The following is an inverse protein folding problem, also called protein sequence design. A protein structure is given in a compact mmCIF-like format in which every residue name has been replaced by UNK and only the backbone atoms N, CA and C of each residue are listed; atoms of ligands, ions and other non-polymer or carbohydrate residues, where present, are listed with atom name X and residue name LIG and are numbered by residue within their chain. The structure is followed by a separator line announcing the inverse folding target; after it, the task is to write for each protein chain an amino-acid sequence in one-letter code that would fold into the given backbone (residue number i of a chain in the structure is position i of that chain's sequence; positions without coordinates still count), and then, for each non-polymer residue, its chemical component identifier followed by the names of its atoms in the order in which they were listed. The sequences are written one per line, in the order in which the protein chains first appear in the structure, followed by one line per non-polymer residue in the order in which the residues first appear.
data_IF_242339893312
#
_entry.id   IF_242339893312
#
_cell.length_a   1.000
_cell.length_b   1.000
_cell.length_c   1.000
_cell.angle_alpha   90.00
_cell.angle_beta   90.00
_cell.angle_gamma   90.00
#
_symmetry.space_group_name_H-M   'P 1'
#
loop_
_entity.id
_entity.type
_entity.pdbx_description
1 polymer ?
#
# COMPACT_ATOMS: atom_id res chain seq x y z
N UNK A 1 -4.02 -8.31 21.29
CA UNK A 1 -4.96 -9.27 20.12
C UNK A 1 -5.86 -9.15 21.17
N UNK A 2 -7.09 -8.18 21.08
CA UNK A 2 -8.33 -8.17 21.55
C UNK A 2 -9.25 -9.55 21.73
N UNK A 3 -9.66 -10.32 22.00
CA UNK A 3 -10.35 -11.39 22.40
C UNK A 3 -11.75 -11.24 21.63
N UNK A 4 -12.35 -10.05 21.16
CA UNK A 4 -13.16 -9.40 20.28
C UNK A 4 -13.01 -9.31 19.11
N UNK A 5 -11.50 -9.33 18.75
CA UNK A 5 -11.19 -9.52 17.40
C UNK A 5 -11.32 -11.34 16.40
N UNK A 6 -11.28 -11.92 17.68
CA UNK A 6 -10.57 -13.42 17.43
C UNK A 6 -12.24 -14.11 17.82
N UNK A 7 -13.00 -13.63 18.19
CA UNK A 7 -14.37 -14.08 18.62
C UNK A 7 -15.69 -13.44 17.64
N UNK A 8 -16.70 -14.45 16.58
CA UNK A 8 -17.45 -14.17 15.63
C UNK A 8 -18.23 -12.76 16.01
N UNK A 9 -18.47 -12.40 17.51
CA UNK A 9 -19.29 -11.26 17.33
C UNK A 9 -20.76 -11.11 16.68
N UNK A 10 -21.48 -12.15 17.02
CA UNK A 10 -23.02 -12.30 16.69
C UNK A 10 -22.68 -13.09 15.65
N UNK A 11 -22.04 -12.86 14.49
CA UNK A 11 -22.23 -13.06 13.31
C UNK A 11 -22.24 -14.89 12.81
N UNK A 12 -22.53 -15.17 11.89
CA UNK A 12 -22.69 -17.17 12.11
C UNK A 12 -21.28 -17.21 11.82
N UNK A 13 -20.68 -16.40 10.51
CA UNK A 13 -19.44 -16.80 10.41
C UNK A 13 -18.55 -15.65 10.11
N UNK A 14 -16.74 -15.95 10.55
CA UNK A 14 -15.79 -15.38 10.47
C UNK A 14 -16.03 -14.07 9.00
N UNK A 15 -16.17 -14.99 8.04
CA UNK A 15 -15.94 -14.51 6.59
C UNK A 15 -17.13 -13.56 6.53
N UNK A 16 -18.05 -13.66 7.09
CA UNK A 16 -19.40 -12.59 7.07
C UNK A 16 -18.82 -11.26 8.24
N UNK A 17 -18.13 -11.53 9.20
CA UNK A 17 -17.80 -11.04 10.05
C UNK A 17 -16.40 -9.40 9.42
N UNK A 18 -15.62 -9.90 8.95
CA UNK A 18 -14.72 -9.82 8.22
C UNK A 18 -15.11 -8.81 7.26
N UNK A 19 -15.90 -9.05 6.61
CA UNK A 19 -17.02 -8.35 5.06
C UNK A 19 -17.13 -7.03 5.57
N UNK A 20 -18.56 -6.93 7.28
CA UNK A 20 -18.78 -5.81 7.50
C UNK A 20 -17.66 -5.11 8.91
N UNK A 21 -16.04 -5.58 8.54
CA UNK A 21 -15.21 -4.91 9.46
C UNK A 21 -14.38 -3.33 8.49
N UNK A 22 -14.87 -4.28 7.03
CA UNK A 22 -14.11 -3.31 5.76
C UNK A 22 -13.71 -1.45 6.43
N UNK A 23 -14.80 -1.45 6.46
CA UNK A 23 -14.56 0.13 6.81
C UNK A 23 -13.57 0.45 8.01
N UNK A 24 -13.77 0.24 9.04
CA UNK A 24 -12.89 0.36 10.21
C UNK A 24 -11.48 -0.43 10.07
N UNK A 25 -11.76 -1.21 9.03
CA UNK A 25 -9.70 -1.58 8.60
C UNK A 25 -9.41 -0.67 7.50
N UNK A 26 -10.35 -0.23 6.80
CA UNK A 26 -9.86 0.96 5.76
C UNK A 26 -8.85 2.18 7.15
N UNK A 27 -9.89 2.67 7.98
CA UNK A 27 -9.49 3.79 9.13
C UNK A 27 -7.87 3.40 9.31
N UNK A 28 -8.17 2.38 9.63
CA UNK A 28 -7.03 1.66 10.35
C UNK A 28 -5.50 1.57 9.73
N UNK A 29 -6.19 1.78 8.48
CA UNK A 29 -4.77 1.05 7.16
C UNK A 29 -4.19 2.86 6.92
N UNK A 30 -5.71 3.65 6.78
CA UNK A 30 -5.07 4.84 6.21
C UNK A 30 -4.60 5.69 7.85
N UNK A 31 -4.38 5.31 8.66
CA UNK A 31 -4.44 6.29 10.56
C UNK A 31 -2.71 6.58 10.44
N UNK A 32 -2.45 7.74 10.48
CA UNK A 32 -1.18 8.29 10.72
C UNK A 32 -0.57 8.47 8.84
N UNK A 33 -1.09 7.81 7.99
CA UNK A 33 -0.95 7.79 6.62
C UNK A 33 -1.41 8.50 5.89
N UNK A 34 -2.95 8.91 5.96
CA UNK A 34 -3.41 9.98 5.23
C UNK A 34 -3.56 11.22 6.25
N UNK A 35 -3.03 12.12 6.68
CA UNK A 35 -3.08 13.44 7.36
C UNK A 35 -3.38 14.62 6.51
N UNK A 36 -4.17 15.53 7.52
CA UNK A 36 -4.72 17.03 6.75
C UNK A 36 -3.81 18.03 7.29
N UNK A 37 -3.70 19.18 6.56
CA UNK A 37 -2.36 20.09 6.78
C UNK A 37 -3.10 21.26 6.70
N UNK A 38 -3.84 22.32 7.39
CA UNK A 38 -4.08 23.65 7.20
C UNK A 38 -2.73 24.42 6.75
N UNK A 39 -2.85 24.62 5.43
CA UNK A 39 -2.05 25.84 4.59
C UNK A 39 -2.99 27.50 4.30
N UNK A 40 -1.91 28.22 4.85
CA UNK A 40 -2.15 29.75 4.49
C UNK A 40 -1.43 30.20 3.78
N UNK A 41 -2.62 30.26 2.41
CA UNK A 41 -2.17 31.37 1.17
C UNK A 41 -2.39 32.55 1.60
N UNK A 42 -1.26 33.66 1.26
CA UNK A 42 -1.46 35.11 1.35
C UNK A 42 -1.84 35.37 0.08
N UNK A 43 -2.69 35.64 -0.34
CA UNK A 43 -3.76 36.49 -1.76
C UNK A 43 -3.35 37.56 -1.58
N UNK A 44 -2.41 38.31 -2.82
CA UNK A 44 -2.63 39.63 -2.91
C UNK A 44 -3.87 40.33 -3.54
N UNK A 45 -4.41 41.07 -3.59
CA UNK A 45 -5.49 41.62 -3.53
C UNK A 45 -5.17 43.17 -4.48
N UNK A 46 -5.17 43.04 -5.95
CA UNK A 46 -5.22 44.99 -6.24
C UNK A 46 -5.90 46.13 -5.11
N UNK A 47 -4.55 46.23 -4.37
CA UNK A 47 -5.08 47.09 -3.50
C UNK A 47 -4.54 46.82 -2.15
N UNK A 48 -3.45 46.88 -1.79
CA UNK A 48 -2.83 46.96 -0.71
C UNK A 48 -3.36 45.91 0.95
N UNK A 49 -4.29 45.47 0.75
CA UNK A 49 -4.87 44.55 1.97
C UNK A 49 -4.75 43.04 1.31
N UNK A 50 -3.75 42.38 2.07
CA UNK A 50 -3.20 41.10 2.21
C UNK A 50 -4.11 40.14 2.79
N UNK A 51 -5.23 39.29 2.17
CA UNK A 51 -6.34 38.24 2.68
C UNK A 51 -5.49 37.06 2.37
N UNK A 52 -5.33 36.11 3.82
CA UNK A 52 -4.92 35.53 3.92
C UNK A 52 -5.92 33.87 3.96
N UNK A 53 -6.12 33.22 2.95
CA UNK A 53 -7.00 31.96 2.71
C UNK A 53 -6.48 30.87 2.88
N UNK A 54 -6.99 30.22 3.91
CA UNK A 54 -6.72 29.18 4.80
C UNK A 54 -7.28 27.58 4.11
N UNK A 55 -6.60 26.96 3.20
CA UNK A 55 -6.90 26.04 2.43
C UNK A 55 -6.83 24.65 3.53
N UNK A 56 -7.51 23.43 3.53
CA UNK A 56 -7.26 21.89 3.72
C UNK A 56 -6.63 21.25 2.81
N UNK A 57 -5.16 20.52 3.33
CA UNK A 57 -4.90 19.94 2.24
C UNK A 57 -4.66 18.44 2.56
N UNK A 58 -4.69 17.47 2.16
CA UNK A 58 -4.76 16.27 2.29
C UNK A 58 -3.38 15.97 2.02
N UNK A 59 -2.19 14.94 3.01
CA UNK A 59 -0.96 14.14 2.29
C UNK A 59 -1.38 12.81 2.74
N UNK A 60 -0.08 12.26 1.47
CA UNK A 60 0.11 10.79 2.16
C UNK A 60 1.23 10.76 2.60
N UNK A 61 1.61 9.71 3.66
CA UNK A 61 2.73 9.93 4.98
C UNK A 61 2.90 8.36 4.91
N UNK A 62 4.19 7.95 4.23
CA UNK A 62 4.49 6.51 4.59
C UNK A 62 6.16 6.46 4.96
N UNK A 63 5.92 6.00 6.51
CA UNK A 63 7.84 6.05 6.72
C UNK A 63 8.97 4.99 6.02
N UNK A 64 8.19 3.88 5.27
CA UNK A 64 8.50 3.29 4.59
C UNK A 64 9.81 3.87 3.25
N UNK A 65 8.85 4.83 2.39
CA UNK A 65 9.57 5.46 1.76
C UNK A 65 10.61 6.46 2.20
N UNK A 66 10.06 7.03 3.52
CA UNK A 66 11.52 8.44 3.68
C UNK A 66 13.07 7.65 3.68
N UNK A 67 12.55 6.94 4.39
CA UNK A 67 14.81 5.94 4.63
C UNK A 67 14.85 5.23 3.56
N UNK A 68 14.31 4.82 2.48
CA UNK A 68 14.25 3.79 1.39
C UNK A 68 14.20 4.78 -0.06
N UNK A 69 14.00 6.05 0.01
CA UNK A 69 13.44 6.90 -1.42
C UNK A 69 14.05 7.20 -2.64
N UNK A 70 15.24 6.51 -2.39
CA UNK A 70 16.30 6.88 -3.87
C UNK A 70 15.83 5.51 -4.47
N UNK A 71 15.71 4.20 -3.83
CA UNK A 71 15.32 2.76 -4.46
C UNK A 71 13.87 3.28 -4.99
N UNK A 72 13.23 3.64 -4.16
CA UNK A 72 11.67 3.20 -5.15
C UNK A 72 11.44 4.54 -6.27
N UNK A 73 11.76 5.82 -6.16
CA UNK A 73 12.21 6.97 -6.83
C UNK A 73 12.87 6.73 -8.15
N UNK A 74 13.93 5.60 -8.09
CA UNK A 74 14.73 5.53 -9.10
C UNK A 74 14.30 4.06 -9.62
N UNK A 75 13.52 3.41 -9.15
CA UNK A 75 13.20 2.28 -9.61
C UNK A 75 12.95 2.07 -11.01
N UNK A 76 13.65 1.13 -11.94
CA UNK A 76 13.35 0.80 -13.42
C UNK A 76 12.21 0.17 -14.18
N UNK A 77 11.69 -0.52 -12.81
CA UNK A 77 10.71 -1.48 -13.06
C UNK A 77 9.92 -1.89 -11.67
N UNK A 78 9.29 -2.02 -11.37
CA UNK A 78 8.70 -2.65 -10.11
C UNK A 78 7.72 -4.12 -10.68
N UNK A 79 8.13 -5.02 -9.53
CA UNK A 79 7.47 -6.22 -9.74
C UNK A 79 6.68 -6.81 -8.36
N UNK A 80 5.50 -7.26 -8.75
CA UNK A 80 4.89 -7.10 -7.85
C UNK A 80 5.11 -8.97 -7.38
N UNK A 81 5.14 -9.47 -6.53
CA UNK A 81 5.30 -11.07 -6.50
C UNK A 81 3.98 -11.45 -5.16
N UNK A 82 2.87 -12.20 -5.38
CA UNK A 82 2.06 -12.75 -4.86
C UNK A 82 1.14 -14.18 -4.81
N UNK A 83 0.39 -14.15 -3.51
CA UNK A 83 -0.59 -15.27 -4.31
C UNK A 83 -1.96 -15.22 -3.43
N UNK A 84 -3.01 -15.87 -4.47
CA UNK A 84 -4.33 -15.33 -4.09
C UNK A 84 -4.67 -14.27 -4.76
N UNK A 85 -5.30 -13.97 -3.80
CA UNK A 85 -5.95 -12.35 -3.53
C UNK A 85 -4.89 -11.19 -3.28
N UNK A 86 -3.74 -11.62 -2.64
CA UNK A 86 -3.10 -10.80 -2.73
C UNK A 86 -2.29 -10.66 -4.19
N UNK A 87 -2.10 -11.53 -4.89
CA UNK A 87 -1.98 -11.36 -6.57
C UNK A 87 -3.42 -10.43 -7.17
N UNK A 88 -4.00 -10.86 -7.00
CA UNK A 88 -5.30 -9.97 -7.62
C UNK A 88 -5.60 -8.20 -6.98
N UNK A 89 -5.26 -7.83 -5.47
CA UNK A 89 -4.52 -6.59 -5.23
C UNK A 89 -3.10 -6.33 -6.11
N UNK A 90 -2.24 -6.97 -5.85
CA UNK A 90 -1.52 -6.69 -7.04
C UNK A 90 -1.83 -6.20 -8.50
N UNK A 91 -2.42 -6.55 -9.23
CA UNK A 91 -2.96 -6.20 -10.73
C UNK A 91 -3.76 -4.98 -10.39
N UNK A 92 -4.63 -4.58 -9.13
CA UNK A 92 -4.79 -3.35 -8.83
C UNK A 92 -3.44 -2.43 -8.68
N UNK A 93 -2.87 -2.35 -7.93
CA UNK A 93 -1.18 -2.07 -7.49
C UNK A 93 -0.54 -1.67 -8.71
N UNK A 94 -1.01 -2.58 -9.44
CA UNK A 94 0.47 -2.07 -10.79
C UNK A 94 -0.45 -1.05 -11.73
N UNK A 95 -1.88 -0.79 -12.00
CA UNK A 95 -2.51 -0.13 -12.64
C UNK A 95 -2.26 1.57 -12.30
N UNK A 96 -2.22 1.56 -11.05
CA UNK A 96 -2.44 2.92 -9.93
C UNK A 96 -0.19 3.31 -9.77
N UNK A 97 0.21 2.41 -10.03
CA UNK A 97 1.62 2.43 -9.77
C UNK A 97 1.85 3.29 -11.53
N UNK A 98 1.77 2.58 -12.38
CA UNK A 98 1.45 2.60 -13.89
C UNK A 98 1.48 4.17 -14.02
N UNK A 99 -0.38 4.50 -13.78
CA UNK A 99 -0.86 5.40 -14.06
C UNK A 99 -0.16 6.92 -13.18
N UNK A 100 0.36 6.49 -11.82
CA UNK A 100 1.01 7.86 -11.12
C UNK A 100 2.15 8.36 -10.73
N UNK A 101 2.62 6.72 -10.68
CA UNK A 101 4.26 6.74 -10.83
C UNK A 101 5.13 7.09 -12.34
N UNK A 102 3.95 6.75 -13.27
CA UNK A 102 4.85 5.89 -14.51
C UNK A 102 6.33 6.02 -14.49
N UNK A 103 5.76 4.25 -13.53
CA UNK A 103 7.09 3.00 -13.33
C UNK A 103 6.65 2.02 -14.21
N UNK A 104 6.95 1.13 -14.68
CA UNK A 104 6.52 -0.03 -15.83
C UNK A 104 6.16 -0.87 -14.28
N UNK A 105 5.13 -2.10 -14.52
CA UNK A 105 4.79 -2.92 -13.52
C UNK A 105 4.41 -4.52 -14.35
N UNK A 106 5.23 -5.45 -13.42
CA UNK A 106 4.76 -6.80 -13.81
C UNK A 106 3.65 -7.15 -12.40
N UNK A 107 2.87 -8.12 -12.37
CA UNK A 107 2.62 -8.93 -11.58
C UNK A 107 2.60 -10.28 -11.57
N UNK A 108 2.90 -11.39 -10.93
CA UNK A 108 3.72 -12.20 -10.78
C UNK A 108 3.16 -13.34 -9.98
N UNK A 109 2.55 -14.44 -9.71
CA UNK A 109 2.80 -15.32 -9.08
C UNK A 109 3.78 -16.15 -8.61
N UNK A 110 3.73 -16.38 -7.26
CA UNK A 110 5.06 -15.91 -6.18
C UNK A 110 5.70 -17.36 -6.51
N UNK A 111 4.70 -18.50 -6.73
CA UNK A 111 5.09 -19.93 -7.03
C UNK A 111 5.38 -20.24 -8.66
N UNK A 112 4.79 -19.13 -9.69
CA UNK A 112 5.44 -19.49 -11.12
C UNK A 112 6.90 -18.28 -11.04
N UNK A 113 6.93 -17.50 -10.60
CA UNK A 113 7.97 -16.67 -10.46
C UNK A 113 9.85 -17.23 -10.31
N UNK A 114 8.82 -18.09 -8.67
CA UNK A 114 10.72 -19.20 -8.25
C UNK A 114 10.99 -20.01 -8.90
N UNK A 115 10.23 -20.48 -10.24
CA UNK A 115 10.42 -21.24 -10.94
C UNK A 115 11.32 -21.76 -11.95
N UNK A 116 10.74 -20.44 -12.80
CA UNK A 116 10.83 -19.94 -14.16
C UNK A 116 12.39 -19.05 -14.12
N UNK A 117 13.44 -19.01 -13.34
CA UNK A 117 14.33 -18.11 -13.97
C UNK A 117 14.22 -16.82 -13.89
N UNK A 118 13.62 -15.83 -13.23
CA UNK A 118 12.97 -14.49 -13.83
C UNK A 118 14.19 -13.91 -13.73
N UNK A 119 14.28 -12.82 -14.97
CA UNK A 119 15.39 -11.75 -15.16
C UNK A 119 15.11 -10.55 -13.74
N UNK A 120 15.66 -10.29 -12.85
CA UNK A 120 15.47 -9.70 -11.88
C UNK A 120 17.21 -8.97 -11.74
N UNK A 121 16.98 -7.36 -11.91
CA UNK A 121 18.28 -6.73 -11.62
C UNK A 121 18.39 -5.75 -10.14
N UNK A 122 19.38 -5.46 -10.16
CA UNK A 122 19.97 -4.51 -8.82
C UNK A 122 18.55 -2.75 -9.13
N UNK A 123 18.21 -2.52 -10.46
CA UNK A 123 17.39 -1.82 -10.63
C UNK A 123 15.90 -1.55 -10.70
N UNK A 124 15.81 -2.92 -10.10
CA UNK A 124 14.08 -3.30 -10.20
C UNK A 124 13.85 -3.62 -8.80
N UNK A 125 12.60 -2.77 -8.03
CA UNK A 125 11.63 -2.91 -7.03
C UNK A 125 11.34 -4.27 -7.04
N UNK A 126 11.15 -4.80 -5.68
CA UNK A 126 10.03 -6.32 -5.85
C UNK A 126 9.00 -5.90 -4.59
N UNK A 127 7.99 -5.92 -4.75
CA UNK A 127 7.15 -5.71 -3.93
C UNK A 127 6.00 -7.30 -3.39
N UNK A 128 6.48 -7.71 -2.23
CA UNK A 128 5.78 -9.00 -1.66
C UNK A 128 4.41 -8.32 -1.22
N UNK A 129 3.64 -8.76 -1.23
CA UNK A 129 2.18 -9.01 -0.76
C UNK A 129 2.15 -10.17 -0.18
N UNK A 130 1.66 -10.46 1.11
CA UNK A 130 1.10 -11.39 1.71
C UNK A 130 0.25 -10.80 2.69
N UNK A 131 -1.02 -11.89 3.35
CA UNK A 131 -1.87 -11.52 4.42
C UNK A 131 -1.24 -11.99 5.68
N UNK A 132 -0.56 -13.07 5.97
CA UNK A 132 -0.14 -13.98 6.64
C UNK A 132 1.20 -13.54 6.98
N UNK A 133 1.91 -13.11 5.98
CA UNK A 133 3.65 -12.60 5.83
C UNK A 133 4.27 -14.42 6.56
N UNK A 134 3.56 -15.42 5.98
CA UNK A 134 4.38 -16.64 6.13
C UNK A 134 3.75 -17.50 4.99
N UNK A 135 3.55 -16.85 3.29
CA UNK A 135 3.30 -17.59 2.71
C UNK A 135 4.78 -18.06 2.11
N UNK A 136 4.61 -19.76 1.54
CA UNK A 136 6.58 -20.18 1.70
C UNK A 136 6.36 -19.68 -0.27
N UNK A 137 5.93 -19.78 -0.65
CA UNK A 137 6.14 -19.41 -2.51
C UNK A 137 6.62 -17.70 -2.73
N UNK A 138 5.94 -17.06 -1.83
CA UNK A 138 6.20 -15.63 -2.00
C UNK A 138 7.81 -15.13 -1.31
N UNK A 139 8.11 -15.92 0.01
CA UNK A 139 9.23 -16.02 0.57
C UNK A 139 10.14 -16.55 -0.29
N UNK A 140 9.96 -17.42 -0.88
CA UNK A 140 11.32 -18.05 -1.91
C UNK A 140 11.62 -17.15 -2.97
N UNK A 141 10.45 -16.25 -3.42
CA UNK A 141 10.11 -15.37 -4.46
C UNK A 141 11.25 -14.19 -4.01
N UNK A 142 10.90 -13.53 -2.59
CA UNK A 142 11.99 -12.13 -2.79
C UNK A 142 13.40 -13.19 -2.12
N UNK A 143 13.45 -13.74 -1.79
CA UNK A 143 15.25 -14.84 -1.58
C UNK A 143 15.75 -14.36 -3.20
N UNK A 144 15.08 -15.43 -3.86
CA UNK A 144 15.99 -14.97 -5.25
C UNK A 144 15.73 -13.61 -6.13
N UNK A 145 15.18 -12.98 -5.71
CA UNK A 145 15.36 -11.59 -6.30
C UNK A 145 16.20 -10.77 -5.02
N UNK A 146 16.49 -10.95 -4.18
CA UNK A 146 17.55 -10.51 -3.16
C UNK A 146 18.41 -10.68 -3.78
N UNK A 147 19.04 -12.10 -3.96
CA UNK A 147 20.38 -12.46 -4.80
C UNK A 147 20.67 -12.14 -5.50
N UNK A 148 19.67 -11.25 -7.08
CA UNK A 148 20.14 -10.39 -8.14
C UNK A 148 19.98 -9.38 -7.68
N UNK A 149 19.97 -8.95 -6.13
CA UNK A 149 20.52 -7.59 -5.84
C UNK A 149 19.38 -6.07 -5.89
N UNK A 150 18.14 -6.81 -5.86
CA UNK A 150 16.75 -6.41 -6.18
C UNK A 150 16.40 -5.85 -4.79
N UNK A 151 15.50 -4.29 -4.22
CA UNK A 151 15.25 -3.73 -3.35
C UNK A 151 14.03 -4.45 -3.37
N UNK A 152 13.60 -4.75 -1.98
CA UNK A 152 12.13 -5.19 -1.42
C UNK A 152 11.28 -4.81 -1.04
N UNK A 153 10.36 -4.33 -0.98
CA UNK A 153 9.80 -4.12 -0.71
C UNK A 153 7.96 -4.81 0.05
N UNK A 154 8.01 -5.03 1.60
CA UNK A 154 6.52 -5.96 2.27
C UNK A 154 5.59 -5.34 2.38
N UNK A 155 4.23 -5.80 1.88
CA UNK A 155 3.15 -5.10 2.52
C UNK A 155 2.35 -6.59 2.71
N UNK A 156 2.83 -6.39 4.30
CA UNK A 156 1.88 -7.85 5.46
C UNK A 156 0.85 -7.28 6.16
N UNK A 157 0.21 -8.10 6.60
CA UNK A 157 -0.87 -7.86 7.90
C UNK A 157 -0.25 -8.42 9.02
N UNK A 158 1.09 -9.14 9.18
CA UNK A 158 1.34 -10.10 10.39
C UNK A 158 2.65 -9.12 10.71
N UNK A 159 2.45 -8.66 12.07
CA UNK A 159 4.11 -8.00 12.57
C UNK A 159 5.02 -8.85 12.76
N UNK A 160 6.43 -8.78 12.03
CA UNK A 160 7.27 -9.94 12.71
C UNK A 160 7.44 -11.17 11.75
N UNK A 161 6.21 -11.22 10.80
CA UNK A 161 6.01 -12.40 10.06
C UNK A 161 7.54 -12.78 9.05
N UNK A 162 7.74 -14.04 8.47
CA UNK A 162 9.11 -14.29 7.90
C UNK A 162 9.10 -13.48 6.82
N UNK A 163 8.36 -13.22 6.06
CA UNK A 163 8.35 -12.03 4.89
C UNK A 163 8.77 -10.55 5.50
N UNK A 164 7.95 -10.53 6.42
CA UNK A 164 8.24 -8.72 6.61
C UNK A 164 9.92 -8.78 7.72
N UNK A 165 10.35 -9.53 7.98
CA UNK A 165 12.05 -10.20 8.45
C UNK A 165 12.98 -9.68 7.05
N UNK A 166 12.35 -10.65 5.93
CA UNK A 166 13.02 -10.96 5.31
C UNK A 166 13.01 -9.55 3.89
N UNK A 167 12.64 -8.71 3.87
CA UNK A 167 12.48 -7.10 3.07
C UNK A 167 13.03 -6.19 3.45
N UNK A 168 13.59 -5.39 2.83
CA UNK A 168 14.31 -3.94 3.04
C UNK A 168 13.53 -3.26 3.92
N UNK A 169 12.41 -2.94 3.24
CA UNK A 169 11.31 -2.43 3.91
C UNK A 169 10.48 -2.77 3.54
N UNK A 170 8.87 -1.95 4.18
CA UNK A 170 7.65 -2.07 4.39
C UNK A 170 6.47 -1.37 4.77
N UNK A 171 5.29 -2.22 4.61
CA UNK A 171 3.89 -1.43 5.26
C UNK A 171 3.31 -2.59 5.53
N UNK A 172 2.74 -2.31 7.32
CA UNK A 172 1.81 -3.47 7.61
C UNK A 172 0.67 -2.84 7.40
N UNK A 173 -0.74 -3.80 6.79
CA UNK A 173 -2.03 -3.03 6.50
C UNK A 173 -3.06 -3.26 7.50
N UNK A 174 -2.74 -3.39 8.79
CA UNK A 174 -3.29 -3.21 10.17
C UNK A 174 -4.73 -3.13 9.72
N UNK A 175 -5.12 -4.21 9.37
CA UNK A 175 -6.63 -4.95 9.72
C UNK A 175 -7.09 -5.89 10.46
N UNK A 176 -6.07 -5.92 11.76
CA UNK A 176 -6.10 -7.11 12.48
C UNK A 176 -6.34 -8.61 12.04
N UNK A 177 -6.73 -9.67 12.65
CA UNK A 177 -6.69 -10.95 13.00
C UNK A 177 -7.73 -11.16 11.51
N UNK A 178 -7.30 -12.10 10.51
CA UNK A 178 -8.02 -12.56 9.52
C UNK A 178 -8.54 -14.10 9.49
N UNK A 179 -9.51 -14.46 9.32
CA UNK A 179 -9.69 -15.93 10.04
C UNK A 179 -10.65 -17.02 9.09
N UNK A 180 -11.42 -16.12 8.40
CA UNK A 180 -12.03 -16.41 7.26
C UNK A 180 -11.33 -16.97 6.17
N UNK A 181 -11.36 -18.16 5.46
CA UNK A 181 -9.98 -19.13 4.24
C UNK A 181 -10.13 -17.90 3.17
N UNK A 182 -11.45 -17.43 3.18
CA UNK A 182 -11.60 -16.26 1.89
C UNK A 182 -11.03 -14.64 2.00
N UNK A 183 -9.98 -14.21 1.79
CA UNK A 183 -9.18 -13.00 2.20
C UNK A 183 -10.47 -12.13 2.07
N UNK A 184 -10.86 -11.12 2.31
CA UNK A 184 -11.89 -9.90 2.67
C UNK A 184 -11.40 -8.91 2.92
N UNK A 185 -10.71 -8.96 4.41
CA UNK A 185 -10.86 -7.37 4.74
C UNK A 185 -9.07 -7.04 3.93
N UNK A 186 -8.37 -8.13 4.18
CA UNK A 186 -6.50 -8.21 4.06
C UNK A 186 -6.57 -7.73 2.53
N UNK A 187 -7.09 -7.87 1.79
CA UNK A 187 -7.25 -7.68 -0.07
C UNK A 187 -7.52 -6.30 0.08
N UNK A 188 -8.47 -5.64 0.81
CA UNK A 188 -8.88 -4.63 0.84
C UNK A 188 -7.76 -3.69 1.58
N UNK A 189 -7.33 -3.87 2.44
CA UNK A 189 -6.26 -3.16 3.07
C UNK A 189 -4.77 -3.50 1.82
N UNK A 190 -4.43 -4.41 1.49
CA UNK A 190 -3.25 -4.16 0.34
C UNK A 190 -3.80 -3.57 -0.74
N UNK A 191 -4.65 -3.37 -0.81
CA UNK A 191 -5.24 -2.26 -2.53
C UNK A 191 -5.34 -0.62 -1.52
N UNK A 192 -5.76 -0.32 -0.76
CA UNK A 192 -5.33 0.64 0.16
C UNK A 192 -3.72 0.98 0.44
N UNK A 193 -2.87 -0.25 0.56
CA UNK A 193 -1.32 0.56 0.79
C UNK A 193 -0.80 0.89 -0.10
N UNK A 194 -0.94 0.33 -1.74
CA UNK A 194 -0.66 0.17 -3.12
C UNK A 194 -1.13 1.47 -3.64
N UNK A 195 -2.90 2.03 -2.97
CA UNK A 195 -2.83 3.41 -3.51
C UNK A 195 -2.09 4.27 -2.60
N UNK A 196 -1.87 4.33 -1.33
CA UNK A 196 -1.15 5.19 -0.91
C UNK A 196 0.33 4.98 -1.19
N UNK A 197 1.29 4.22 -1.47
CA UNK A 197 2.40 3.98 -2.15
C UNK A 197 2.68 4.88 -3.82
N UNK A 198 1.56 4.17 -4.11
CA UNK A 198 1.66 5.10 -5.70
C UNK A 198 1.12 6.53 -5.36
N UNK A 199 0.72 6.90 -4.60
CA UNK A 199 0.48 8.87 -4.23
C UNK A 199 1.40 9.11 -3.42
N UNK A 200 2.11 8.35 -2.86
CA UNK A 200 3.92 9.09 -2.14
C UNK A 200 4.62 9.15 -3.02
N UNK A 201 4.66 8.06 -3.99
CA UNK A 201 5.66 7.92 -5.05
C UNK A 201 5.29 9.06 -6.20
N UNK A 202 4.39 8.96 -6.47
CA UNK A 202 3.84 9.94 -7.78
C UNK A 202 4.15 11.32 -7.40
N UNK A 203 3.50 11.56 -6.37
CA UNK A 203 3.84 13.06 -5.86
C UNK A 203 5.17 13.59 -6.01
N UNK A 204 6.15 12.45 -5.24
CA UNK A 204 7.14 12.71 -5.28
C UNK A 204 8.27 12.74 -6.35
N UNK A 205 7.85 12.04 -7.75
CA UNK A 205 8.27 12.01 -8.75
C UNK A 205 7.57 13.19 -10.02
N UNK A 206 7.10 14.15 -9.05
CA UNK A 206 6.39 14.77 -10.04
C UNK A 206 5.48 14.29 -11.20
N UNK A 207 4.97 12.94 -11.46
CA UNK A 207 4.44 12.25 -11.89
C UNK A 207 2.52 12.42 -12.01
N UNK A 208 2.35 13.01 -10.65
CA UNK A 208 0.80 13.46 -10.37
C UNK A 208 0.86 14.45 -10.30
N UNK A 209 -0.59 15.12 -10.58
CA UNK A 209 -0.88 16.68 -10.65
C UNK A 209 -1.47 16.73 -9.08
N UNK A 210 -0.51 18.03 -8.21
CA UNK A 210 -1.17 18.34 -6.85
C UNK A 210 -3.08 18.26 -6.95
N UNK A 211 -3.82 18.61 -8.00
CA UNK A 211 -4.99 18.60 -8.06
C UNK A 211 -5.62 17.19 -7.97
N UNK A 212 -5.04 16.34 -8.60
CA UNK A 212 -5.65 15.03 -8.98
C UNK A 212 -4.65 14.52 -7.38
N UNK A 213 -3.80 14.50 -6.90
CA UNK A 213 -3.17 13.83 -6.03
C UNK A 213 -3.85 14.31 -4.52
N UNK A 214 -4.78 15.86 -4.33
CA UNK A 214 -5.48 16.23 -3.61
C UNK A 214 -6.75 15.40 -3.63
N UNK A 215 -7.66 15.76 -4.86
CA UNK A 215 -8.85 14.83 -5.38
C UNK A 215 -8.69 13.31 -4.81
N UNK A 216 -7.74 12.44 -5.15
CA UNK A 216 -7.70 10.86 -4.82
C UNK A 216 -7.49 10.67 -3.64
N UNK A 217 -6.61 11.42 -2.55
CA UNK A 217 -6.51 11.19 -1.55
C UNK A 217 -7.45 11.71 -0.24
N UNK A 218 -8.77 12.75 -0.58
CA UNK A 218 -10.02 13.32 0.08
C UNK A 218 -10.96 11.87 -0.35
N UNK A 219 -10.63 11.48 -1.67
CA UNK A 219 -11.70 10.10 -1.54
C UNK A 219 -11.15 9.27 -1.37
N UNK A 220 -9.82 8.75 -1.21
CA UNK A 220 -9.61 7.32 -0.44
C UNK A 220 -9.63 7.62 0.80
N UNK A 221 -9.90 8.21 1.85
CA UNK A 221 -10.50 9.31 2.98
C UNK A 221 -11.53 8.80 3.50
N UNK A 222 -12.69 9.19 2.22
CA UNK A 222 -13.76 9.13 2.26
C UNK A 222 -14.67 7.65 2.06
N UNK A 223 -13.87 6.45 2.02
CA UNK A 223 -13.94 5.40 0.99
C UNK A 223 -14.85 4.82 2.43
N UNK A 224 -14.40 4.91 3.46
CA UNK A 224 -15.03 3.88 4.68
C UNK A 224 -16.46 4.40 5.15
N UNK A 225 -17.08 5.46 4.65
CA UNK A 225 -18.26 6.12 4.82
C UNK A 225 -19.22 5.55 3.60
N UNK A 226 -18.42 5.04 2.85
CA UNK A 226 -19.80 4.69 1.43
C UNK A 226 -19.17 3.22 1.19
N UNK A 227 -18.88 2.81 2.82
CA UNK A 227 -19.03 0.87 2.46
C UNK A 227 -20.00 0.57 3.53
#
# INVERSE_FOLDING_TARGET
IDLGQIEKGGFPHFMLKEIFEQPECLRNCMRGRVVSRTVETRVMTDGDDTTSKKETEMGVVLSSITDHRQQLLNAKRIIIVACGTSWHAGLIGKQMIENYCRIPVEVEYASEFRYRNPVVTKDDVVIAISQSGETADTLAAIKLAKESGAFIYGICNSIGSSIARETDTGTYIHVGPEIGVASTKAFTGQVTVLILLALAIGKERGTISENEYQKITEQLWNIPAKM
#
